data_IF_304090574904
#
_entry.id   IF_304090574904
#
_cell.length_a   1.000
_cell.length_b   1.000
_cell.length_c   1.000
_cell.angle_alpha   90.00
_cell.angle_beta   90.00
_cell.angle_gamma   90.00
#
_symmetry.space_group_name_H-M   'P 1'
#
loop_
_entity.id
_entity.type
_entity.pdbx_description
1 polymer ?
#
# COMPACT_ATOMS: atom_id res chain seq x y z
N UNK A 1 8.31 20.31 16.32
CA UNK A 1 8.34 20.07 15.18
C UNK A 1 8.33 18.18 14.84
N UNK A 2 9.07 17.24 15.30
CA UNK A 2 9.20 16.47 15.42
C UNK A 2 7.92 15.26 14.85
N UNK A 3 7.18 15.90 15.19
CA UNK A 3 5.72 15.41 15.33
C UNK A 3 4.99 15.06 14.05
N UNK A 4 5.35 16.52 13.77
CA UNK A 4 4.70 16.35 12.16
C UNK A 4 5.40 15.79 10.77
N UNK A 5 6.79 15.71 11.07
CA UNK A 5 7.58 14.85 10.11
C UNK A 5 7.19 13.65 9.78
N UNK A 6 6.73 13.11 11.43
CA UNK A 6 6.78 11.29 11.57
C UNK A 6 5.30 11.30 10.56
N UNK A 7 4.67 12.18 10.50
CA UNK A 7 2.96 12.12 10.09
C UNK A 7 2.62 12.18 8.20
N UNK A 8 4.13 13.34 8.36
CA UNK A 8 3.88 13.29 6.74
C UNK A 8 5.31 12.00 6.00
N UNK A 9 5.79 11.64 6.71
CA UNK A 9 6.63 10.30 6.75
C UNK A 9 5.66 9.46 6.43
N UNK A 10 4.56 8.98 7.56
CA UNK A 10 3.92 8.04 7.47
C UNK A 10 2.80 8.15 6.20
N UNK A 11 1.76 9.34 5.81
CA UNK A 11 1.48 9.78 4.69
C UNK A 11 2.20 9.31 3.47
N UNK A 12 3.74 9.93 3.03
CA UNK A 12 4.41 9.30 1.49
C UNK A 12 4.48 8.22 1.52
N UNK A 13 4.83 7.12 2.97
CA UNK A 13 5.09 5.70 2.87
C UNK A 13 4.21 5.10 2.56
N UNK A 14 2.78 5.35 3.19
CA UNK A 14 1.76 4.84 2.73
C UNK A 14 1.26 4.83 0.71
N UNK A 15 1.62 5.83 0.50
CA UNK A 15 1.22 6.11 -0.99
C UNK A 15 2.54 5.87 -1.67
N UNK A 16 3.64 6.27 -1.61
CA UNK A 16 4.61 5.12 -2.35
C UNK A 16 4.55 3.48 -1.88
N UNK A 17 4.24 3.31 -1.04
CA UNK A 17 3.65 1.62 -0.82
C UNK A 17 2.69 1.07 -1.52
N UNK A 18 1.56 1.75 -1.24
CA UNK A 18 0.70 1.25 -2.06
C UNK A 18 0.87 1.73 -3.66
N UNK A 19 1.42 2.54 -4.18
CA UNK A 19 1.32 2.68 -5.71
C UNK A 19 2.64 1.84 -5.77
N UNK A 20 3.60 1.68 -5.60
CA UNK A 20 4.58 0.95 -5.95
C UNK A 20 4.22 -0.60 -6.11
N UNK A 21 3.64 -0.90 -4.93
CA UNK A 21 3.12 -2.93 -4.71
C UNK A 21 1.81 -2.68 -6.10
N UNK A 22 0.81 -1.97 -6.10
CA UNK A 22 0.19 -1.80 -7.38
C UNK A 22 1.18 -2.36 -8.73
N UNK A 23 2.02 -1.03 -8.79
CA UNK A 23 2.48 -1.13 -10.15
C UNK A 23 3.25 -2.23 -10.52
N UNK A 24 4.23 -2.84 -9.13
CA UNK A 24 4.65 -3.91 -9.46
C UNK A 24 4.15 -5.29 -9.74
N UNK A 25 2.72 -5.59 -9.19
CA UNK A 25 2.02 -6.62 -9.11
C UNK A 25 1.53 -6.41 -10.39
N UNK A 26 1.29 -5.32 -10.96
CA UNK A 26 0.92 -5.46 -12.52
C UNK A 26 1.90 -5.25 -13.80
N UNK A 27 3.04 -5.19 -13.31
CA UNK A 27 3.74 -5.59 -13.87
C UNK A 27 4.73 -7.31 -13.99
N UNK A 28 4.87 -7.97 -13.04
CA UNK A 28 4.66 -9.21 -12.52
C UNK A 28 3.55 -10.18 -13.59
N UNK A 29 2.58 -9.71 -13.13
CA UNK A 29 1.37 -10.17 -14.03
C UNK A 29 1.46 -10.34 -15.28
N UNK A 30 2.23 -9.40 -16.15
CA UNK A 30 1.59 -9.19 -17.04
C UNK A 30 3.04 -10.42 -17.72
N UNK A 31 3.38 -11.07 -16.61
CA UNK A 31 4.28 -11.74 -17.66
C UNK A 31 3.85 -12.88 -17.69
N UNK A 32 4.23 -14.11 -18.91
CA UNK A 32 3.62 -15.67 -18.91
C UNK A 32 3.77 -16.21 -17.72
N UNK A 33 2.87 -17.36 -17.42
CA UNK A 33 3.12 -17.92 -16.54
C UNK A 33 2.98 -16.87 -14.91
N UNK A 34 2.78 -16.39 -15.14
CA UNK A 34 2.83 -15.60 -13.15
C UNK A 34 1.14 -15.39 -13.16
N UNK A 35 0.99 -15.82 -11.93
CA UNK A 35 -0.42 -15.87 -11.29
C UNK A 35 -0.23 -15.01 -9.65
N UNK A 36 -1.07 -14.64 -9.19
CA UNK A 36 -1.95 -14.05 -8.21
C UNK A 36 -1.54 -15.29 -7.15
N UNK A 37 -0.69 -15.25 -6.12
CA UNK A 37 -0.81 -16.37 -5.54
C UNK A 37 -2.36 -15.87 -3.99
N UNK A 38 -2.33 -14.91 -4.12
CA UNK A 38 -3.56 -14.68 -2.95
C UNK A 38 -5.01 -15.15 -3.40
N UNK A 39 -5.86 -15.56 -3.03
CA UNK A 39 -6.89 -15.86 -3.70
C UNK A 39 -7.78 -14.88 -3.54
N UNK A 40 -7.92 -13.81 -2.46
CA UNK A 40 -8.90 -12.64 -2.44
C UNK A 40 -8.69 -12.03 -3.42
N UNK A 41 -6.82 -11.14 -3.31
CA UNK A 41 -6.22 -10.47 -4.28
C UNK A 41 -6.23 -11.23 -5.77
N UNK A 42 -6.69 -12.25 -6.47
CA UNK A 42 -7.03 -12.95 -7.55
C UNK A 42 -8.62 -12.46 -7.70
N UNK A 43 -9.44 -12.43 -6.66
CA UNK A 43 -11.06 -12.76 -7.02
C UNK A 43 -10.89 -11.24 -7.46
N UNK A 44 -10.59 -10.99 -6.55
CA UNK A 44 -10.25 -8.81 -6.59
C UNK A 44 -10.39 -8.40 -8.05
N UNK A 45 -9.18 -9.00 -8.45
CA UNK A 45 -8.45 -8.49 -9.62
C UNK A 45 -9.52 -9.20 -11.02
N UNK A 46 -9.92 -10.22 -11.02
CA UNK A 46 -11.25 -11.04 -11.57
C UNK A 46 -12.57 -10.43 -12.41
N UNK A 47 -12.64 -9.14 -10.96
CA UNK A 47 -13.54 -8.62 -10.87
C UNK A 47 -13.61 -7.20 -11.39
N UNK A 48 -12.21 -6.87 -11.45
CA UNK A 48 -11.95 -5.33 -11.42
C UNK A 48 -12.10 -4.22 -10.38
N UNK A 49 -12.34 -4.90 -9.41
CA UNK A 49 -12.13 -4.19 -8.11
C UNK A 49 -11.26 -3.43 -7.28
N UNK A 50 -9.91 -4.63 -7.62
CA UNK A 50 -8.80 -4.20 -6.85
C UNK A 50 -8.15 -2.97 -6.93
N UNK A 51 -8.34 -1.93 -8.01
CA UNK A 51 -7.94 -0.76 -7.91
C UNK A 51 -8.84 0.34 -7.07
N UNK A 52 -9.95 0.22 -7.16
CA UNK A 52 -11.20 0.40 -6.31
C UNK A 52 -11.19 0.46 -4.93
N UNK A 53 -10.76 -0.95 -4.77
CA UNK A 53 -10.39 -1.16 -2.99
C UNK A 53 -9.36 -0.69 -2.62
N UNK A 54 -7.77 -1.11 -3.39
CA UNK A 54 -6.68 -0.11 -3.00
C UNK A 54 -6.94 1.08 -2.84
N UNK A 55 -7.50 2.19 -3.72
CA UNK A 55 -7.98 3.35 -3.42
C UNK A 55 -8.50 4.09 -2.22
N UNK A 56 -9.19 3.05 -2.14
CA UNK A 56 -10.53 2.92 -0.75
C UNK A 56 -9.97 2.78 0.39
N UNK A 57 -8.86 1.77 0.99
CA UNK A 57 -7.85 1.54 1.60
C UNK A 57 -6.89 2.63 1.48
N UNK A 58 -6.40 3.30 0.60
CA UNK A 58 -5.45 4.39 0.95
C UNK A 58 -6.29 5.77 1.31
N UNK A 59 -7.16 5.91 0.76
CA UNK A 59 -8.15 7.15 1.61
C UNK A 59 -8.55 6.71 3.04
N UNK A 60 -8.80 5.21 3.20
CA UNK A 60 -8.93 5.44 4.78
C UNK A 60 -8.10 5.31 5.82
N UNK A 61 -6.47 4.98 5.51
CA UNK A 61 -5.62 4.75 5.70
C UNK A 61 -5.34 6.29 6.02
N UNK A 62 -5.27 7.62 4.78
CA UNK A 62 -5.29 8.90 4.94
C UNK A 62 -6.21 9.78 5.91
N UNK A 63 -7.36 9.08 5.61
CA UNK A 63 -8.35 10.00 6.20
C UNK A 63 -8.58 9.80 7.40
N UNK A 64 -8.49 8.96 8.06
CA UNK A 64 -8.96 8.19 9.45
C UNK A 64 -7.98 8.75 10.66
N UNK A 65 -6.66 8.73 10.43
CA UNK A 65 -5.78 9.39 11.17
C UNK A 65 -5.64 11.14 11.20
N UNK A 66 -5.51 11.76 10.07
CA UNK A 66 -6.14 12.91 9.69
C UNK A 66 -6.94 13.31 10.31
N UNK A 67 -8.49 12.69 10.12
CA UNK A 67 -9.87 13.18 11.15
C UNK A 67 -9.69 13.25 12.52
N UNK A 68 -9.14 12.14 12.87
CA UNK A 68 -9.02 11.72 14.52
C UNK A 68 -7.86 12.67 15.08
N UNK A 69 -7.04 12.85 14.64
CA UNK A 69 -6.06 13.43 14.90
C UNK A 69 -6.75 15.37 15.46
N UNK A 70 -7.28 15.99 14.18
CA UNK A 70 -8.16 16.98 14.37
C UNK A 70 -9.10 17.31 15.76
N UNK A 71 -9.55 15.79 15.77
CA UNK A 71 -10.68 16.05 17.13
C UNK A 71 -10.18 15.75 18.55
N UNK A 72 -8.66 14.83 18.59
CA UNK A 72 -8.22 14.86 19.64
C UNK A 72 -6.54 14.41 19.32
N UNK A 73 -5.80 15.27 19.87
CA UNK A 73 -4.24 15.39 19.52
C UNK A 73 -3.77 14.41 20.00
N UNK A 74 -4.27 13.56 21.60
CA UNK A 74 -3.85 12.16 21.80
C UNK A 74 -3.66 10.61 20.92
N UNK A 75 -4.79 11.22 19.54
CA UNK A 75 -4.84 10.01 18.93
C UNK A 75 -3.87 10.08 17.64
N UNK A 76 -3.16 10.98 17.35
CA UNK A 76 -1.91 11.12 16.54
C UNK A 76 -1.43 10.11 16.36
N UNK A 77 -1.34 9.00 17.44
CA UNK A 77 -0.79 7.77 17.85
C UNK A 77 -1.64 6.84 16.31
N UNK A 78 -2.58 6.93 15.78
CA UNK A 78 -3.50 6.59 14.54
C UNK A 78 -2.39 6.48 13.28
N UNK A 79 -1.34 7.36 13.29
CA UNK A 79 -0.66 7.51 12.17
C UNK A 79 0.77 6.35 12.22
N UNK A 80 0.34 5.44 13.44
CA UNK A 80 1.16 4.14 13.35
C UNK A 80 0.58 3.21 12.40
N UNK A 81 -0.45 3.53 11.72
CA UNK A 81 -1.47 2.86 11.06
C UNK A 81 -0.93 3.05 9.51
N UNK A 82 -1.05 3.94 8.85
CA UNK A 82 -0.64 4.53 7.26
C UNK A 82 0.67 3.94 7.18
N UNK A 83 1.77 4.09 8.69
CA UNK A 83 3.31 3.62 8.69
C UNK A 83 3.52 2.51 8.48
N UNK A 84 2.47 1.58 9.24
CA UNK A 84 2.69 0.06 8.75
C UNK A 84 1.96 -0.86 7.78
N UNK A 85 1.04 -0.27 7.37
CA UNK A 85 0.33 -0.29 6.23
C UNK A 85 1.35 -0.29 4.73
N UNK A 86 1.87 1.33 5.01
CA UNK A 86 2.99 1.72 4.17
C UNK A 86 4.23 0.75 3.57
N UNK A 87 5.13 0.30 5.03
CA UNK A 87 6.20 -0.48 5.19
C UNK A 87 5.48 -1.86 5.01
N UNK A 88 4.42 -2.14 4.56
CA UNK A 88 3.76 -3.75 4.50
C UNK A 88 3.72 -3.88 2.81
N UNK A 89 3.45 -2.76 2.20
CA UNK A 89 3.33 -2.59 1.12
C UNK A 89 4.18 -2.17 0.32
N UNK A 90 5.38 -1.75 0.67
CA UNK A 90 6.49 -1.26 0.30
C UNK A 90 7.27 -2.69 -0.02
N UNK A 91 6.96 -3.41 1.49
CA UNK A 91 8.15 -5.01 1.59
C UNK A 91 7.24 -5.89 0.07
N UNK A 92 5.79 -5.85 -0.51
CA UNK A 92 5.50 -6.48 -1.39
C UNK A 92 6.01 -5.84 -2.31
N UNK A 93 6.37 -4.53 -2.99
CA UNK A 93 6.76 -4.09 -4.09
C UNK A 93 7.94 -4.35 -4.32
N UNK A 94 8.81 -4.37 -3.09
CA UNK A 94 10.17 -5.10 -2.94
C UNK A 94 10.44 -6.46 -3.73
N UNK A 95 9.16 -7.45 -2.81
CA UNK A 95 9.28 -8.55 -3.43
C UNK A 95 8.68 -8.95 -4.80
N UNK A 96 8.00 -7.92 -5.22
CA UNK A 96 7.20 -8.14 -6.16
C UNK A 96 8.49 -7.69 -7.36
N UNK A 97 9.82 -6.75 -7.21
CA UNK A 97 10.69 -6.16 -7.83
C UNK A 97 11.59 -7.23 -8.04
N UNK A 98 11.44 -8.28 -7.03
CA UNK A 98 12.38 -8.92 -6.69
C UNK A 98 12.41 -10.36 -8.04
N UNK A 99 10.80 -10.62 -7.76
CA UNK A 99 10.65 -12.22 -8.53
C UNK A 99 10.69 -11.40 -10.05
N UNK A 100 9.86 -10.07 -10.33
CA UNK A 100 10.35 -9.77 -11.51
C UNK A 100 12.07 -9.49 -12.79
N UNK A 101 13.22 -9.07 -11.49
CA UNK A 101 14.49 -9.25 -11.93
C UNK A 101 14.91 -10.88 -12.10
N UNK A 102 14.05 -11.82 -11.33
CA UNK A 102 14.57 -13.19 -11.34
C UNK A 102 13.80 -13.74 -12.62
N UNK A 103 12.86 -13.47 -13.08
CA UNK A 103 11.71 -13.74 -14.16
C UNK A 103 12.35 -13.25 -15.19
N UNK A 104 13.68 -12.16 -15.36
CA UNK A 104 14.49 -11.30 -16.34
C UNK A 104 15.54 -12.14 -16.80
N UNK A 105 16.31 -12.94 -15.98
CA UNK A 105 17.33 -13.74 -15.75
C UNK A 105 16.79 -14.71 -16.90
#
# INVERSE_FOLDING_TARGET
MRRGILEVSACLLLILGVLGDHASTMMVLSKPNTYEANPVAAHLMELDLWLPIDILLLAAGLAIPYLTARIDRRLRVLFVYPLVQGLLRLSMALWNIHILLSLRL
#
